data_IF_413832986944
#
_entry.id   IF_413832986944
#
_cell.length_a   1.000
_cell.length_b   1.000
_cell.length_c   1.000
_cell.angle_alpha   90.00
_cell.angle_beta   90.00
_cell.angle_gamma   90.00
#
_symmetry.space_group_name_H-M   'P 1'
#
loop_
_entity.id
_entity.type
_entity.pdbx_description
1 polymer ?
#
# COMPACT_ATOMS: atom_id res chain seq x y z
N UNK A 1 -11.52 24.47 -12.24
CA UNK A 1 -11.21 23.20 -11.76
C UNK A 1 -9.70 22.72 -12.52
N UNK A 2 -9.31 23.92 -13.47
CA UNK A 2 -7.87 23.92 -13.72
C UNK A 2 -6.87 23.29 -12.75
N UNK A 3 -6.65 23.79 -12.10
CA UNK A 3 -5.53 23.66 -10.88
C UNK A 3 -4.99 22.86 -10.56
N UNK A 4 -6.17 21.64 -10.50
CA UNK A 4 -5.55 20.18 -9.44
C UNK A 4 -4.60 19.34 -10.61
N UNK A 5 -5.29 19.04 -11.84
CA UNK A 5 -4.21 18.29 -12.99
C UNK A 5 -2.89 19.02 -13.42
N UNK A 6 -2.75 20.17 -13.32
CA UNK A 6 -1.64 20.95 -13.11
C UNK A 6 -0.41 20.38 -12.45
N UNK A 7 -0.90 20.04 -11.19
CA UNK A 7 -0.10 19.81 -9.64
C UNK A 7 0.04 18.16 -9.33
N UNK A 8 -0.68 17.40 -10.37
CA UNK A 8 -0.25 15.91 -9.98
C UNK A 8 0.15 15.69 -11.31
N UNK A 9 1.85 15.02 -11.82
CA UNK A 9 2.22 13.89 -12.75
C UNK A 9 1.39 12.44 -12.82
N UNK A 10 1.00 12.19 -12.19
CA UNK A 10 0.12 11.54 -11.84
C UNK A 10 1.37 10.40 -11.88
N UNK A 11 1.05 8.95 -11.82
CA UNK A 11 1.88 7.62 -11.99
C UNK A 11 2.65 7.30 -13.32
N UNK A 12 3.26 8.61 -13.72
CA UNK A 12 4.04 8.55 -14.82
C UNK A 12 5.31 8.81 -14.52
N UNK A 13 6.03 9.36 -13.38
CA UNK A 13 6.80 10.35 -13.12
C UNK A 13 7.30 8.70 -11.93
N UNK A 14 6.70 7.65 -11.32
CA UNK A 14 7.12 6.26 -11.41
C UNK A 14 7.09 4.96 -12.41
N UNK A 15 7.17 5.32 -13.67
CA UNK A 15 7.65 4.74 -14.61
C UNK A 15 8.68 4.22 -14.65
N UNK A 16 9.58 5.19 -14.65
CA UNK A 16 11.34 5.77 -14.69
C UNK A 16 11.87 4.64 -13.24
N UNK A 17 10.64 4.00 -12.40
CA UNK A 17 11.46 3.64 -11.18
C UNK A 17 11.89 1.86 -11.90
N UNK A 18 11.50 1.66 -12.90
CA UNK A 18 11.57 0.03 -13.32
C UNK A 18 13.14 0.20 -13.86
N UNK A 19 13.78 0.63 -14.45
CA UNK A 19 15.19 1.22 -14.45
C UNK A 19 15.65 0.57 -13.09
N UNK A 20 15.58 1.82 -12.26
CA UNK A 20 16.36 1.96 -10.79
C UNK A 20 16.07 0.95 -9.78
N UNK A 21 15.00 0.17 -9.67
CA UNK A 21 14.79 -0.52 -8.59
C UNK A 21 15.41 -1.98 -8.73
N UNK A 22 16.35 -2.41 -9.89
CA UNK A 22 16.36 -3.39 -10.23
C UNK A 22 17.98 -3.98 -10.38
N UNK A 23 18.89 -2.26 -9.88
CA UNK A 23 19.87 -2.04 -9.59
C UNK A 23 20.50 -1.78 -8.20
N UNK A 24 20.70 -2.42 -7.39
CA UNK A 24 21.04 -1.53 -6.06
C UNK A 24 22.56 -0.82 -6.32
N UNK A 25 22.89 -0.11 -6.31
CA UNK A 25 24.09 1.04 -6.88
C UNK A 25 23.61 2.04 -7.65
N UNK A 26 22.91 2.17 -8.19
CA UNK A 26 23.19 3.16 -9.46
C UNK A 26 22.36 4.67 -9.24
N UNK A 27 22.44 4.68 -7.62
CA UNK A 27 21.71 6.27 -6.96
C UNK A 27 22.74 7.16 -6.36
N UNK A 28 24.48 6.82 -7.21
CA UNK A 28 25.61 7.72 -6.15
C UNK A 28 25.29 9.19 -6.72
N UNK A 29 24.79 9.53 -7.86
CA UNK A 29 25.14 10.65 -8.66
C UNK A 29 24.16 11.72 -9.18
N UNK A 30 22.57 11.47 -8.79
CA UNK A 30 21.72 12.52 -8.95
C UNK A 30 21.67 13.33 -8.02
N UNK A 31 21.43 14.94 -8.23
CA UNK A 31 21.36 15.55 -7.45
C UNK A 31 20.38 15.88 -6.12
N UNK A 32 20.68 16.42 -5.22
CA UNK A 32 19.80 16.50 -3.88
C UNK A 32 18.60 17.20 -3.95
N UNK A 33 17.87 17.05 -5.18
CA UNK A 33 16.67 17.09 -5.36
C UNK A 33 15.90 16.65 -3.94
N UNK A 34 15.27 17.64 -3.14
CA UNK A 34 14.63 17.19 -2.18
C UNK A 34 13.11 16.46 -2.29
N UNK A 35 13.29 15.15 -1.80
CA UNK A 35 12.45 13.83 -2.22
C UNK A 35 10.86 14.37 -2.51
N UNK A 36 10.01 15.17 -3.46
CA UNK A 36 8.68 15.07 -3.35
C UNK A 36 8.11 13.49 -2.67
N UNK A 37 7.46 14.69 -1.59
CA UNK A 37 6.94 13.51 -0.75
C UNK A 37 5.58 12.68 -1.29
N UNK A 38 5.04 13.12 -2.37
CA UNK A 38 4.00 12.28 -3.21
C UNK A 38 4.89 11.31 -3.99
N UNK A 39 5.55 11.70 -4.25
CA UNK A 39 6.71 10.38 -4.92
C UNK A 39 7.10 9.31 -4.19
N UNK A 40 7.52 9.71 -3.23
CA UNK A 40 8.15 8.58 -2.02
C UNK A 40 6.80 7.70 -1.78
N UNK A 41 5.54 8.45 -1.14
CA UNK A 41 4.50 7.97 -0.83
C UNK A 41 4.16 6.34 -2.20
N UNK A 42 3.79 6.86 -3.21
CA UNK A 42 3.74 6.30 -4.57
C UNK A 42 4.75 5.15 -4.94
N UNK A 43 5.76 5.50 -4.29
CA UNK A 43 7.02 4.73 -4.80
C UNK A 43 7.13 3.17 -3.58
N UNK A 44 6.71 3.80 -2.55
CA UNK A 44 6.82 2.60 -1.12
C UNK A 44 5.33 1.81 -1.77
N UNK A 45 4.51 2.25 -2.07
CA UNK A 45 3.12 1.35 -2.73
C UNK A 45 3.26 0.63 -3.67
N UNK A 46 4.02 1.06 -4.53
CA UNK A 46 5.07 0.05 -5.25
C UNK A 46 6.00 -0.84 -4.68
N UNK A 47 6.68 -0.72 -3.64
CA UNK A 47 7.63 -1.70 -3.07
C UNK A 47 6.80 -2.55 -3.02
N UNK A 48 5.91 -2.08 -1.75
CA UNK A 48 5.07 -3.23 -0.78
C UNK A 48 4.54 -3.84 -1.73
N UNK A 49 3.46 -3.66 -2.95
CA UNK A 49 2.72 -4.21 -3.92
C UNK A 49 3.83 -5.94 -4.97
N UNK A 50 5.09 -5.09 -4.77
CA UNK A 50 6.09 -5.93 -5.49
C UNK A 50 6.83 -6.84 -4.05
N UNK A 51 6.68 -6.38 -3.20
CA UNK A 51 6.65 -7.46 -2.07
C UNK A 51 5.85 -8.57 -1.76
N UNK A 52 4.86 -7.93 -1.78
CA UNK A 52 3.74 -9.23 -2.22
C UNK A 52 4.28 -10.57 -3.41
N UNK A 53 4.14 -9.68 -4.47
CA UNK A 53 4.34 -10.80 -5.55
C UNK A 53 5.56 -11.55 -5.09
N UNK A 54 6.73 -11.35 -5.03
CA UNK A 54 7.97 -12.05 -4.49
C UNK A 54 7.89 -12.54 -3.25
N UNK A 55 6.58 -12.49 -2.43
CA UNK A 55 6.12 -13.47 -1.55
C UNK A 55 5.88 -14.52 -1.79
N UNK A 56 4.93 -14.38 -3.02
CA UNK A 56 4.18 -15.63 -4.06
C UNK A 56 5.73 -16.65 -4.51
N UNK A 57 6.90 -16.41 -4.69
CA UNK A 57 7.81 -17.05 -5.31
C UNK A 57 8.38 -18.28 -4.35
N UNK A 58 8.81 -17.93 -2.98
CA UNK A 58 8.56 -19.34 -2.01
C UNK A 58 7.49 -19.93 -2.03
N UNK A 59 6.11 -19.90 -2.17
CA UNK A 59 4.78 -20.40 -2.34
C UNK A 59 5.08 -21.32 -3.72
N UNK A 60 5.12 -20.51 -4.51
CA UNK A 60 5.04 -21.80 -6.05
C UNK A 60 6.41 -22.56 -5.98
N UNK A 61 7.14 -21.89 -5.32
CA UNK A 61 8.51 -23.08 -5.29
C UNK A 61 8.05 -24.44 -4.36
N UNK A 62 7.38 -24.08 -3.22
CA UNK A 62 6.96 -25.40 -2.32
C UNK A 62 5.84 -26.02 -3.37
N UNK A 63 4.92 -25.63 -3.94
CA UNK A 63 4.03 -25.78 -4.82
C UNK A 63 4.40 -27.27 -5.52
N UNK A 64 5.32 -26.74 -6.40
CA UNK A 64 6.40 -27.34 -7.39
C UNK A 64 7.15 -28.27 -6.74
N UNK A 65 7.61 -28.34 -5.23
CA UNK A 65 8.45 -29.06 -5.01
C UNK A 65 7.37 -30.27 -4.29
N UNK A 66 6.23 -30.90 -4.91
CA UNK A 66 5.63 -31.61 -4.31
C UNK A 66 4.01 -30.85 -2.87
N UNK A 67 3.52 -30.59 -3.17
CA UNK A 67 1.86 -30.01 -2.11
C UNK A 67 1.57 -31.00 -0.72
N UNK A 68 1.05 -30.65 -0.09
CA UNK A 68 0.48 -31.61 0.68
C UNK A 68 0.17 -32.79 0.60
N UNK A 69 -0.03 -33.90 1.47
CA UNK A 69 -0.46 -35.35 1.40
C UNK A 69 -2.23 -35.37 0.65
N UNK A 70 -2.40 -36.19 0.06
CA UNK A 70 -4.03 -35.98 -0.08
C UNK A 70 -4.70 -36.56 0.84
N UNK A 71 -5.29 -35.88 1.52
CA UNK A 71 -6.14 -36.09 3.20
C UNK A 71 -6.16 -34.83 3.97
N UNK A 72 -4.93 -34.05 4.14
CA UNK A 72 -4.98 -33.16 5.08
C UNK A 72 -5.96 -31.77 5.04
N UNK A 73 -6.82 -31.94 5.94
CA UNK A 73 -7.77 -30.52 6.30
C UNK A 73 -7.13 -29.03 5.96
N UNK A 74 -7.46 -28.15 5.00
CA UNK A 74 -7.50 -27.26 5.00
C UNK A 74 -8.03 -26.14 5.68
N UNK A 75 -9.44 -26.51 6.32
CA UNK A 75 -10.06 -25.79 7.01
C UNK A 75 -9.29 -24.88 8.03
N UNK A 76 -8.36 -25.13 8.99
CA UNK A 76 -7.63 -24.44 9.84
C UNK A 76 -7.22 -23.66 9.51
N UNK A 77 -6.04 -23.85 8.47
CA UNK A 77 -5.50 -22.37 7.81
C UNK A 77 -6.44 -21.50 7.06
N UNK A 78 -7.31 -22.11 6.53
CA UNK A 78 -8.46 -21.27 5.62
C UNK A 78 -9.42 -19.99 6.53
N UNK A 79 -9.47 -20.67 7.93
CA UNK A 79 -10.36 -20.16 9.17
C UNK A 79 -9.31 -18.96 9.57
N UNK A 80 -8.07 -19.48 9.83
CA UNK A 80 -7.05 -18.20 10.24
C UNK A 80 -6.94 -16.77 9.38
N UNK A 81 -7.05 -17.67 7.96
CA UNK A 81 -6.65 -16.49 7.19
C UNK A 81 -8.47 -15.50 6.23
N UNK A 82 -9.65 -16.53 7.26
CA UNK A 82 -10.73 -15.39 6.63
C UNK A 82 -11.12 -14.75 8.12
N UNK A 83 -10.83 -15.35 9.32
CA UNK A 83 -11.10 -14.68 10.61
C UNK A 83 -10.07 -13.62 10.74
N UNK A 84 -8.62 -13.67 10.55
CA UNK A 84 -7.94 -12.68 10.76
C UNK A 84 -8.02 -11.71 9.83
N UNK A 85 -8.51 -11.71 8.54
CA UNK A 85 -8.89 -10.51 7.28
C UNK A 85 -10.08 -9.70 7.53
N UNK A 86 -10.78 -10.54 8.15
CA UNK A 86 -11.94 -10.48 8.73
C UNK A 86 -11.79 -9.26 9.99
N UNK A 87 -10.93 -9.12 10.76
CA UNK A 87 -10.93 -8.50 11.91
C UNK A 87 -10.02 -7.23 11.25
N UNK A 88 -9.34 -7.44 10.35
CA UNK A 88 -8.06 -6.84 9.72
C UNK A 88 -9.48 -5.35 8.72
N UNK A 89 -10.13 -6.25 8.22
CA UNK A 89 -10.93 -5.45 7.33
C UNK A 89 -12.04 -4.29 8.55
N UNK A 90 -12.31 -4.75 9.68
CA UNK A 90 -12.87 -4.45 10.70
C UNK A 90 -12.20 -3.17 11.01
N UNK A 91 -10.79 -3.26 11.62
CA UNK A 91 -10.18 -2.53 12.30
C UNK A 91 -9.70 -1.41 11.11
N UNK A 92 -10.11 -1.29 10.36
CA UNK A 92 -9.26 -0.44 9.02
C UNK A 92 -10.70 0.71 8.90
N UNK A 93 -11.92 -0.35 9.15
CA UNK A 93 -13.20 1.11 9.31
C UNK A 93 -13.12 1.53 10.31
N UNK A 94 -12.52 0.74 11.58
CA UNK A 94 -13.03 1.60 13.16
C UNK A 94 -12.10 2.34 13.16
N UNK A 95 -10.58 2.37 12.52
CA UNK A 95 -9.42 3.24 12.98
C UNK A 95 -9.88 4.07 12.40
N UNK A 96 -10.47 5.36 12.18
CA UNK A 96 -10.37 7.03 12.03
C UNK A 96 -8.94 7.62 12.11
N UNK A 97 -8.21 7.70 10.58
CA UNK A 97 -7.16 8.41 10.78
C UNK A 97 -7.81 9.80 10.32
N UNK A 98 -8.26 10.90 11.18
CA UNK A 98 -8.41 11.96 10.04
C UNK A 98 -7.08 13.05 9.06
N UNK A 99 -7.68 13.49 8.37
CA UNK A 99 -6.85 14.66 8.05
C UNK A 99 -6.80 15.98 8.72
N UNK A 100 -5.10 16.26 9.26
CA UNK A 100 -5.08 17.13 9.87
C UNK A 100 -4.85 18.49 9.21
N UNK A 101 -5.88 19.43 9.14
CA UNK A 101 -6.12 21.12 8.14
C UNK A 101 -5.39 22.29 8.72
N UNK A 102 -4.66 21.97 9.82
CA UNK A 102 -3.97 22.79 11.27
C UNK A 102 -2.78 24.14 9.90
N UNK A 103 -2.51 23.36 9.58
CA UNK A 103 -0.70 23.52 8.54
C UNK A 103 -0.59 22.79 7.44
N UNK A 104 0.20 23.10 6.99
CA UNK A 104 0.46 21.78 5.29
C UNK A 104 1.46 21.04 5.88
N UNK A 105 2.57 21.05 6.70
CA UNK A 105 3.18 20.35 7.25
C UNK A 105 1.99 19.04 8.35
N UNK A 106 1.01 19.61 8.90
CA UNK A 106 0.26 18.75 9.39
C UNK A 106 -0.54 17.65 9.03
N UNK A 107 -0.83 18.68 8.08
CA UNK A 107 -1.72 17.54 6.38
C UNK A 107 -0.89 17.15 5.77
N UNK A 108 0.76 16.75 5.39
CA UNK A 108 1.00 16.18 4.88
C UNK A 108 1.68 14.64 5.97
N UNK A 109 1.58 14.99 7.21
CA UNK A 109 2.10 14.05 8.02
C UNK A 109 1.49 13.06 8.71
N UNK A 110 -0.25 13.67 8.42
CA UNK A 110 -1.62 13.15 8.55
C UNK A 110 -2.17 12.11 8.24
N UNK A 111 -1.82 12.50 6.46
CA UNK A 111 -2.18 12.20 5.45
C UNK A 111 -1.30 11.11 5.40
N UNK A 112 0.65 11.10 5.71
CA UNK A 112 1.28 9.84 5.58
C UNK A 112 0.81 8.83 6.35
N UNK A 113 0.47 9.31 7.81
CA UNK A 113 0.40 8.42 9.02
C UNK A 113 -0.94 7.34 8.67
N UNK A 114 -1.93 8.06 8.08
CA UNK A 114 -3.09 7.31 7.71
C UNK A 114 -2.75 6.51 6.45
N UNK A 115 -1.93 6.61 5.24
CA UNK A 115 -1.98 5.91 4.42
C UNK A 115 -1.07 4.28 4.98
N UNK A 116 0.16 4.60 5.64
CA UNK A 116 1.36 3.98 6.22
C UNK A 116 0.62 2.87 7.58
N UNK A 117 -0.90 3.05 8.28
CA UNK A 117 -1.50 2.55 8.86
C UNK A 117 -2.26 1.40 8.06
N UNK A 118 -2.88 2.14 7.03
CA UNK A 118 -4.16 1.44 6.07
C UNK A 118 -3.24 0.43 5.22
N UNK A 119 -1.66 0.76 4.97
CA UNK A 119 -0.94 -0.34 3.74
C UNK A 119 -0.75 -1.13 5.02
N UNK A 120 -0.24 -1.18 6.22
CA UNK A 120 0.45 -2.02 7.19
C UNK A 120 -0.94 -2.92 7.39
N UNK A 121 -2.32 -2.50 7.58
CA UNK A 121 -3.42 -3.39 7.56
C UNK A 121 -3.60 -4.30 6.39
N UNK A 122 -3.25 -3.68 5.41
CA UNK A 122 -3.50 -4.53 3.93
C UNK A 122 -2.36 -5.70 3.90
N UNK A 123 -1.69 -5.52 4.75
CA UNK A 123 -0.50 -6.48 4.52
C UNK A 123 -0.60 -7.49 5.42
N UNK A 124 -1.37 -7.78 6.07
CA UNK A 124 -1.82 -9.20 7.22
C UNK A 124 -2.76 -10.08 6.52
N UNK A 125 -3.86 -9.92 5.70
CA UNK A 125 -3.69 -11.09 5.12
C UNK A 125 -3.21 -12.08 3.96
N UNK A 126 -2.37 -11.18 3.56
CA UNK A 126 -1.83 -12.21 2.28
C UNK A 126 -0.57 -12.67 3.48
N UNK A 127 0.09 -12.14 4.79
CA UNK A 127 0.96 -12.54 5.15
C UNK A 127 0.28 -14.07 6.00
N UNK A 128 -1.16 -13.85 6.25
CA UNK A 128 -1.84 -15.32 7.09
C UNK A 128 -1.95 -15.91 6.25
N UNK A 129 -1.98 -15.65 4.55
CA UNK A 129 -2.53 -16.48 3.85
C UNK A 129 -0.54 -17.28 2.88
N UNK A 130 -0.06 -16.98 3.37
CA UNK A 130 1.43 -17.24 3.08
C UNK A 130 1.76 -18.72 4.72
N UNK A 131 1.39 -17.57 5.50
CA UNK A 131 1.66 -18.66 6.81
C UNK A 131 0.97 -20.01 6.83
N UNK A 132 -0.23 -19.43 6.33
CA UNK A 132 -1.21 -21.03 6.39
C UNK A 132 -0.73 -21.83 5.17
N UNK A 133 -0.32 -21.27 4.47
CA UNK A 133 0.49 -22.53 2.77
C UNK A 133 1.44 -23.04 3.05
N UNK A 134 2.48 -22.03 4.20
CA UNK A 134 3.41 -23.19 4.30
C UNK A 134 3.12 -24.34 5.15
N UNK A 135 2.03 -24.09 6.35
CA UNK A 135 1.89 -24.91 7.25
C UNK A 135 1.01 -26.18 6.76
N UNK A 136 0.15 -25.60 5.63
CA UNK A 136 -0.92 -26.88 5.00
C UNK A 136 -0.03 -27.23 4.00
N UNK A 137 0.48 -26.99 3.13
CA UNK A 137 1.46 -26.89 1.99
C UNK A 137 0.36 -26.73 0.73
N UNK A 138 -0.48 -25.82 1.18
CA UNK A 138 -1.62 -25.22 -0.14
C UNK A 138 -1.30 -23.77 -0.77
N UNK A 139 -0.63 -23.57 -1.85
CA UNK A 139 -0.56 -22.72 -2.39
C UNK A 139 -1.92 -21.42 -2.28
N UNK A 140 -2.76 -22.23 -2.68
CA UNK A 140 -4.29 -21.30 -2.56
C UNK A 140 -4.44 -20.76 -1.52
N UNK A 141 -4.15 -21.13 -0.31
CA UNK A 141 -4.83 -20.08 0.69
C UNK A 141 -3.74 -18.82 0.91
N UNK A 142 -2.55 -18.90 0.07
CA UNK A 142 -1.56 -17.64 -0.17
C UNK A 142 -2.73 -16.68 -1.45
N UNK A 143 -2.86 -17.41 -2.38
CA UNK A 143 -4.45 -16.71 -2.75
C UNK A 143 -5.26 -15.87 -2.66
N UNK A 144 -5.35 -17.01 -1.33
CA UNK A 144 -6.78 -16.42 -1.18
C UNK A 144 -6.59 -14.54 -0.24
N UNK A 145 -5.39 -14.94 0.41
CA UNK A 145 -4.83 -13.56 1.11
C UNK A 145 -4.03 -12.24 0.50
N UNK A 146 -3.82 -12.83 -0.39
CA UNK A 146 -3.27 -11.93 -1.69
C UNK A 146 -4.54 -10.98 -2.24
N UNK A 147 -5.88 -12.06 -2.80
CA UNK A 147 -7.15 -11.41 -3.74
C UNK A 147 -7.51 -10.31 -1.93
N UNK A 148 -7.26 -10.74 -1.12
CA UNK A 148 -8.15 -9.43 -0.15
C UNK A 148 -7.04 -8.38 -0.04
N UNK A 149 -5.77 -8.44 0.11
CA UNK A 149 -5.16 -7.77 0.38
C UNK A 149 -5.35 -6.79 -0.85
N UNK A 150 -4.96 -7.49 -2.41
CA UNK A 150 -5.71 -6.33 -3.51
C UNK A 150 -6.84 -5.40 -3.43
N UNK A 151 -7.76 -5.88 -2.93
CA UNK A 151 -8.87 -5.45 -2.82
C UNK A 151 -8.32 -3.96 -1.80
N UNK A 152 -7.85 -4.00 -0.55
CA UNK A 152 -6.96 -3.27 0.49
C UNK A 152 -6.22 -2.53 -0.50
N UNK A 153 -5.65 -2.68 -1.25
CA UNK A 153 -4.55 -1.97 -1.85
C UNK A 153 -5.39 -0.74 -2.80
N UNK A 154 -6.64 -1.91 -3.82
CA UNK A 154 -6.83 -0.74 -4.55
C UNK A 154 -7.86 0.47 -3.70
N UNK A 155 -8.30 0.14 -2.49
CA UNK A 155 -8.73 1.35 -1.67
C UNK A 155 -8.06 2.32 -1.55
N UNK A 156 -6.77 1.92 -1.13
CA UNK A 156 -5.73 3.04 -0.76
C UNK A 156 -4.82 3.59 -1.51
N UNK A 157 -4.83 3.08 -3.01
CA UNK A 157 -3.66 3.70 -4.10
C UNK A 157 -3.78 5.01 -3.75
N UNK A 158 -2.68 5.36 -3.88
CA UNK A 158 -2.41 7.14 -4.03
C UNK A 158 -2.61 7.67 -5.54
N UNK A 159 -3.65 7.40 -6.01
CA UNK A 159 -4.20 7.85 -7.45
C UNK A 159 -4.39 9.06 -7.36
N UNK A 160 -4.75 10.27 -8.52
CA UNK A 160 -5.09 11.33 -8.86
C UNK A 160 -6.88 11.61 -8.09
N UNK A 161 -7.12 10.38 -8.45
CA UNK A 161 -8.76 10.84 -8.27
C UNK A 161 -8.63 10.48 -6.70
N UNK A 162 -8.05 9.37 -5.95
CA UNK A 162 -8.61 9.38 -4.49
C UNK A 162 -7.73 10.67 -4.04
N UNK A 163 -6.71 11.56 -4.27
CA UNK A 163 -6.09 12.87 -3.57
C UNK A 163 -7.03 13.81 -4.01
N UNK A 164 -7.91 13.89 -5.16
CA UNK A 164 -8.99 14.90 -5.10
C UNK A 164 -9.99 14.22 -4.33
N UNK A 165 -10.60 13.20 -4.12
CA UNK A 165 -12.05 13.20 -3.50
C UNK A 165 -11.18 13.25 -1.56
N UNK A 166 -10.30 13.05 -1.16
CA UNK A 166 -9.84 13.44 0.13
C UNK A 166 -9.86 14.75 0.34
N UNK A 167 -9.44 15.83 -0.79
CA UNK A 167 -9.20 17.14 -1.30
C UNK A 167 -10.28 17.84 -1.18
N UNK A 168 -11.76 17.15 -1.75
CA UNK A 168 -13.08 17.18 -1.31
C UNK A 168 -13.74 17.16 -0.43
N UNK A 169 -13.33 16.06 0.64
CA UNK A 169 -13.35 16.19 1.70
C UNK A 169 -12.99 17.11 3.16
N UNK A 170 -11.70 17.55 2.70
CA UNK A 170 -10.91 19.18 3.65
C UNK A 170 -11.33 19.79 3.08
N UNK A 171 -12.06 20.18 1.75
CA UNK A 171 -13.08 21.55 1.54
C UNK A 171 -14.48 21.74 2.31
N UNK A 172 -14.91 20.45 2.44
CA UNK A 172 -16.32 20.23 3.03
C UNK A 172 -15.96 20.25 4.45
N UNK A 173 -15.40 20.21 4.83
CA UNK A 173 -14.74 20.16 6.19
C UNK A 173 -13.85 22.14 6.78
N UNK A 174 -14.42 22.75 5.77
CA UNK A 174 -13.70 24.18 5.79
C UNK A 174 -12.36 24.68 5.65
N UNK A 175 -11.55 23.34 5.06
CA UNK A 175 -9.92 23.28 4.95
C UNK A 175 -9.66 23.97 3.83
N UNK A 176 -9.32 24.79 3.69
CA UNK A 176 -8.63 25.58 2.25
C UNK A 176 -7.40 24.98 1.93
N UNK A 177 -6.54 24.17 2.01
CA UNK A 177 -5.17 23.77 2.02
C UNK A 177 -5.42 22.82 1.13
N UNK A 178 -4.51 23.20 0.14
CA UNK A 178 -3.82 22.55 -0.82
C UNK A 178 -3.53 20.99 -0.55
N UNK A 179 -4.09 20.02 -0.76
CA UNK A 179 -3.12 18.50 -0.61
C UNK A 179 -2.16 17.73 -0.99
N UNK A 180 -2.54 17.85 -2.46
CA UNK A 180 -1.37 17.93 -3.27
C UNK A 180 -0.14 18.64 -3.05
N UNK A 181 -0.09 20.04 -3.11
CA UNK A 181 1.02 20.72 -2.52
C UNK A 181 1.31 20.27 -1.00
N UNK A 182 1.14 20.16 0.06
CA UNK A 182 1.40 19.59 1.16
C UNK A 182 2.15 18.61 1.11
N UNK A 183 1.74 18.31 0.08
CA UNK A 183 2.37 16.55 0.10
C UNK A 183 3.80 16.14 -1.11
N UNK A 184 3.87 17.44 -1.81
CA UNK A 184 4.79 18.13 -2.47
C UNK A 184 6.44 18.62 -1.76
N UNK A 185 5.88 19.72 -0.96
CA UNK A 185 6.52 20.21 -0.11
C UNK A 185 7.71 18.79 0.67
N UNK A 186 9.04 19.54 0.69
CA UNK A 186 9.81 18.87 2.07
C UNK A 186 9.47 18.98 3.22
N UNK A 187 9.56 17.90 4.00
CA UNK A 187 9.57 17.67 5.10
C UNK A 187 10.34 18.40 5.81
N UNK A 188 10.26 20.07 5.88
CA UNK A 188 11.47 20.95 6.72
C UNK A 188 11.81 19.94 8.07
N UNK A 189 13.11 20.21 8.27
CA UNK A 189 14.24 19.83 9.25
C UNK A 189 13.85 20.77 10.14
#
# INVERSE_FOLDING_TARGET
>A
MERFDDEDPGWRSAGHVRRSLLVPGTAAGAAQDVPDGLVVVRRLFVVFALGLVLMGVPVAILAASGGAPAGSSAAPGLALVLVGSLVQIVASRVIRLPLDGRDAQALASSYRNRFFVRLALAEVSPLLGFVASILSGRAWLYAVGVAIAAFGFAEIAPTARKLAADQDDLNNRGCGLSLVWALRRPSGT
#
